data_IF_370025428615
#
_entry.id   IF_370025428615
#
_cell.length_a   1.000
_cell.length_b   1.000
_cell.length_c   1.000
_cell.angle_alpha   90.00
_cell.angle_beta   90.00
_cell.angle_gamma   90.00
#
_symmetry.space_group_name_H-M   'P 1'
#
loop_
_entity.id
_entity.type
_entity.pdbx_description
1 polymer ?
#
# COMPACT_ATOMS: atom_id res chain seq x y z
N UNK A 1 -16.49 17.06 -10.12
CA UNK A 1 -16.09 16.39 -11.66
C UNK A 1 -14.31 16.53 -10.98
N UNK A 2 -14.06 15.25 -10.74
CA UNK A 2 -12.60 14.83 -10.16
C UNK A 2 -11.83 15.74 -10.75
N UNK A 3 -10.98 16.79 -10.61
CA UNK A 3 -10.19 17.27 -11.39
C UNK A 3 -8.60 16.54 -11.38
N UNK A 4 -8.86 15.51 -10.58
CA UNK A 4 -7.43 15.03 -10.74
C UNK A 4 -7.29 13.84 -11.85
N UNK A 5 -8.68 13.56 -12.48
CA UNK A 5 -8.55 12.86 -13.85
C UNK A 5 -7.61 13.71 -14.93
N UNK A 6 -8.13 14.87 -15.03
CA UNK A 6 -7.78 15.38 -16.30
C UNK A 6 -6.32 15.97 -16.21
N UNK A 7 -5.19 15.83 -14.96
CA UNK A 7 -3.64 16.02 -14.87
C UNK A 7 -3.29 14.58 -15.44
N UNK A 8 -2.26 15.45 -16.42
CA UNK A 8 -1.74 14.32 -16.90
C UNK A 8 -0.37 13.27 -16.03
N UNK A 9 0.19 11.99 -16.80
CA UNK A 9 0.93 11.43 -15.35
C UNK A 9 2.01 11.21 -16.33
N UNK A 10 3.23 12.29 -16.07
CA UNK A 10 4.52 12.39 -16.39
C UNK A 10 4.85 10.87 -16.39
N UNK A 11 5.71 10.14 -17.28
CA UNK A 11 6.77 8.52 -17.13
C UNK A 11 8.00 9.08 -17.32
N UNK A 12 8.79 9.34 -15.54
CA UNK A 12 10.43 9.27 -15.54
C UNK A 12 10.82 8.59 -16.42
N UNK A 13 12.28 8.60 -16.94
CA UNK A 13 13.01 8.05 -17.83
C UNK A 13 13.27 6.12 -16.91
N UNK A 14 12.93 6.67 -15.81
CA UNK A 14 13.31 5.31 -15.27
C UNK A 14 12.18 4.16 -15.11
N UNK A 15 11.31 4.11 -15.75
CA UNK A 15 10.04 3.77 -15.76
C UNK A 15 9.27 3.78 -17.38
N UNK A 16 9.19 2.25 -17.38
CA UNK A 16 8.64 1.87 -18.93
C UNK A 16 7.17 1.54 -18.76
N UNK A 17 6.29 2.56 -19.81
CA UNK A 17 4.64 2.02 -19.57
C UNK A 17 4.66 1.72 -21.25
N UNK A 18 3.83 0.04 -20.81
CA UNK A 18 3.30 -0.42 -22.27
C UNK A 18 1.14 -0.03 -21.91
N UNK A 19 1.02 -0.08 -22.73
CA UNK A 19 -0.35 -0.83 -22.74
C UNK A 19 -0.80 -1.30 -23.88
N UNK A 20 -1.57 -2.06 -23.81
CA UNK A 20 -1.68 -3.37 -24.44
C UNK A 20 -3.84 -3.17 -24.60
N UNK A 21 -4.19 -2.82 -25.34
CA UNK A 21 -6.01 -2.48 -24.98
C UNK A 21 -6.25 -1.54 -24.14
N UNK A 22 -6.62 -2.54 -22.80
CA UNK A 22 -6.98 -2.19 -21.56
C UNK A 22 -6.40 -2.73 -20.42
N UNK A 23 -5.38 -3.00 -20.86
CA UNK A 23 -4.05 -3.27 -19.88
C UNK A 23 -2.66 -2.56 -19.74
N UNK A 24 -2.46 -2.23 -18.99
CA UNK A 24 -1.58 -1.01 -18.44
C UNK A 24 0.05 -2.16 -18.01
N UNK A 25 0.81 -2.13 -18.36
CA UNK A 25 1.82 -2.81 -17.46
C UNK A 25 3.23 -1.73 -17.56
N UNK A 26 3.45 -1.58 -16.22
CA UNK A 26 4.75 -0.31 -16.09
C UNK A 26 5.46 -1.22 -15.48
N UNK A 27 6.88 -1.04 -15.68
CA UNK A 27 8.21 -1.82 -15.18
C UNK A 27 9.19 -0.75 -14.85
N UNK A 28 9.84 -1.00 -13.98
CA UNK A 28 11.02 0.12 -13.30
C UNK A 28 11.47 -0.45 -12.06
N UNK A 29 12.59 -0.45 -11.74
CA UNK A 29 13.47 -0.36 -11.10
C UNK A 29 13.37 -1.28 -9.99
N UNK A 30 12.55 -0.99 -9.34
CA UNK A 30 11.40 -1.94 -8.30
C UNK A 30 11.06 -3.00 -8.31
N UNK A 31 10.22 -3.58 -9.58
CA UNK A 31 9.55 -4.46 -10.33
C UNK A 31 8.67 -3.92 -11.36
N UNK A 32 7.80 -4.99 -11.85
CA UNK A 32 7.02 -4.81 -12.95
C UNK A 32 5.41 -4.81 -12.01
N UNK A 33 4.49 -4.13 -12.82
CA UNK A 33 3.16 -4.30 -11.97
C UNK A 33 2.06 -4.20 -13.62
N UNK A 34 1.32 -5.04 -13.43
CA UNK A 34 0.28 -5.49 -14.48
C UNK A 34 -0.94 -4.96 -13.94
N UNK A 35 -2.05 -4.17 -14.83
CA UNK A 35 -3.26 -3.90 -14.40
C UNK A 35 -4.17 -4.06 -15.52
N UNK A 36 -5.47 -4.03 -15.85
CA UNK A 36 -6.27 -4.25 -16.82
C UNK A 36 -7.68 -3.58 -15.75
N UNK A 37 -7.47 -2.38 -16.84
CA UNK A 37 -8.91 -1.50 -16.70
C UNK A 37 -10.30 -1.77 -17.05
N UNK A 38 -11.61 -1.29 -16.92
CA UNK A 38 -12.36 -1.12 -17.78
C UNK A 38 -12.93 -0.37 -18.94
N UNK A 39 -13.72 -0.91 -19.93
CA UNK A 39 -14.35 -0.28 -21.01
C UNK A 39 -14.37 1.51 -21.19
N UNK A 40 -14.95 1.94 -20.01
CA UNK A 40 -15.31 2.81 -20.03
C UNK A 40 -14.01 4.47 -20.22
N UNK A 41 -13.08 3.35 -19.63
CA UNK A 41 -11.80 4.49 -19.83
C UNK A 41 -11.08 4.39 -20.81
N UNK A 42 -10.63 5.38 -21.83
CA UNK A 42 -9.73 5.49 -22.91
C UNK A 42 -7.89 5.63 -22.08
N UNK A 43 -7.40 5.15 -22.48
CA UNK A 43 -5.72 5.59 -22.20
C UNK A 43 -4.93 5.47 -23.18
N UNK A 44 -4.06 6.76 -23.32
CA UNK A 44 -3.15 6.69 -24.95
C UNK A 44 -1.92 7.02 -24.02
N UNK A 45 -0.58 6.61 -24.61
CA UNK A 45 0.51 7.25 -24.64
C UNK A 45 1.42 7.98 -25.35
N UNK A 46 1.20 9.43 -25.38
CA UNK A 46 1.42 10.33 -25.68
C UNK A 46 2.76 11.33 -25.29
N UNK A 47 3.80 11.10 -26.11
CA UNK A 47 5.01 11.76 -25.87
C UNK A 47 5.95 11.76 -24.36
N UNK A 48 5.59 10.06 -24.10
CA UNK A 48 5.95 10.12 -22.23
C UNK A 48 4.68 10.34 -21.33
N UNK A 49 3.67 10.85 -21.70
CA UNK A 49 2.52 11.28 -20.88
C UNK A 49 1.82 10.02 -20.99
N UNK A 50 1.41 9.54 -19.54
CA UNK A 50 0.10 9.17 -20.04
C UNK A 50 -0.90 9.78 -19.81
N UNK A 51 -1.97 9.33 -20.89
CA UNK A 51 -3.36 10.67 -20.78
C UNK A 51 -4.47 9.38 -20.38
N UNK A 52 -5.64 9.99 -19.85
CA UNK A 52 -6.32 9.08 -19.54
C UNK A 52 -8.02 10.08 -19.97
N UNK A 53 -9.07 9.50 -20.43
CA UNK A 53 -9.93 10.50 -20.94
C UNK A 53 -11.35 9.00 -20.58
N UNK A 54 -12.48 9.52 -20.15
CA UNK A 54 -13.35 8.89 -20.07
C UNK A 54 -13.92 8.56 -21.67
N UNK A 55 -15.03 7.19 -21.32
CA UNK A 55 -15.12 6.72 -22.91
C UNK A 55 -16.54 7.53 -23.56
N UNK A 56 -17.67 7.35 -22.17
CA UNK A 56 -18.82 8.79 -22.12
C UNK A 56 -19.25 9.39 -21.40
N UNK A 57 -20.14 10.15 -21.30
CA UNK A 57 -20.55 11.35 -20.44
C UNK A 57 -21.34 10.56 -18.88
N UNK A 58 -21.36 8.83 -18.74
CA UNK A 58 -22.11 8.42 -18.23
C UNK A 58 -21.63 9.04 -16.64
N UNK A 59 -22.06 8.94 -15.79
CA UNK A 59 -21.65 8.66 -14.25
C UNK A 59 -20.51 7.79 -14.11
N UNK A 60 -20.26 6.66 -14.62
CA UNK A 60 -19.95 5.17 -14.34
C UNK A 60 -18.40 5.96 -14.85
N UNK A 61 -18.23 6.36 -15.88
CA UNK A 61 -16.90 6.36 -17.03
C UNK A 61 -16.42 7.77 -16.43
N UNK A 62 -17.08 8.27 -15.84
CA UNK A 62 -16.54 10.36 -15.19
C UNK A 62 -15.41 9.53 -13.58
N UNK A 63 -16.45 8.52 -13.06
CA UNK A 63 -15.79 7.83 -11.42
C UNK A 63 -15.10 6.65 -12.37
N UNK A 64 -14.94 6.10 -13.01
CA UNK A 64 -13.46 5.12 -13.84
C UNK A 64 -12.42 6.18 -13.94
N UNK A 65 -12.68 7.13 -14.77
CA UNK A 65 -11.38 8.00 -15.03
C UNK A 65 -10.53 8.62 -14.38
N UNK A 66 -10.64 8.91 -13.38
CA UNK A 66 -10.07 9.32 -12.07
C UNK A 66 -9.36 8.37 -11.74
N UNK A 67 -10.03 7.11 -11.36
CA UNK A 67 -9.82 5.99 -10.16
C UNK A 67 -8.61 5.35 -10.92
N UNK A 68 -8.60 5.29 -12.46
CA UNK A 68 -8.19 5.00 -13.39
C UNK A 68 -6.66 5.24 -13.50
N UNK A 69 -6.26 6.66 -13.87
CA UNK A 69 -5.63 8.04 -13.43
C UNK A 69 -4.92 7.81 -12.59
N UNK A 70 -5.38 7.39 -11.18
CA UNK A 70 -4.80 7.39 -9.81
C UNK A 70 -4.24 6.08 -9.61
N UNK A 71 -4.96 5.29 -10.17
CA UNK A 71 -3.81 3.77 -10.11
C UNK A 71 -2.70 3.86 -10.94
N UNK A 72 -2.53 4.24 -12.12
CA UNK A 72 -1.72 4.31 -13.22
C UNK A 72 -0.60 4.93 -12.33
N UNK A 73 -0.70 7.00 -12.09
CA UNK A 73 0.17 7.27 -11.48
C UNK A 73 0.78 6.41 -9.98
N UNK A 74 -0.25 5.47 -9.46
CA UNK A 74 0.34 4.96 -8.40
C UNK A 74 1.35 4.00 -8.46
N UNK A 75 1.28 3.32 -9.88
CA UNK A 75 1.98 2.33 -10.74
C UNK A 75 3.67 2.94 -10.87
N UNK A 76 3.43 4.15 -11.73
CA UNK A 76 4.90 4.62 -12.13
C UNK A 76 5.60 5.14 -10.74
N UNK A 77 4.86 5.55 -9.98
CA UNK A 77 5.62 6.44 -8.67
C UNK A 77 6.10 4.91 -7.55
N UNK A 78 5.38 3.81 -7.67
CA UNK A 78 5.30 2.70 -7.09
C UNK A 78 7.11 2.10 -7.96
N UNK A 79 7.36 1.70 -8.97
CA UNK A 79 8.37 1.04 -9.78
C UNK A 79 9.33 1.44 -9.61
N UNK A 80 9.24 3.31 -9.20
CA UNK A 80 10.36 4.53 -9.63
C UNK A 80 10.92 4.35 -7.92
N UNK A 81 10.56 5.31 -6.98
CA UNK A 81 10.21 5.55 -5.97
C UNK A 81 9.80 4.04 -4.72
N UNK A 82 9.05 3.63 -4.97
CA UNK A 82 8.31 2.57 -4.11
C UNK A 82 7.60 2.98 -2.95
N UNK A 83 7.33 2.12 -2.29
CA UNK A 83 5.76 2.23 -0.90
C UNK A 83 6.76 1.64 -0.02
N UNK A 84 6.52 2.29 0.81
CA UNK A 84 7.53 1.96 2.45
C UNK A 84 5.72 2.70 3.60
N UNK A 85 5.65 1.35 4.16
CA UNK A 85 4.86 1.56 5.44
C UNK A 85 5.99 1.25 6.69
N UNK A 86 5.41 1.94 7.76
CA UNK A 86 6.50 1.86 9.01
C UNK A 86 4.97 1.89 10.16
N UNK A 87 5.33 0.51 10.88
CA UNK A 87 4.71 -0.09 11.93
C UNK A 87 5.71 -0.05 13.13
N UNK A 88 4.92 0.16 14.43
CA UNK A 88 5.52 -0.07 15.42
C UNK A 88 4.92 -0.94 16.45
N UNK A 89 5.53 -2.05 16.82
CA UNK A 89 5.09 -2.70 18.00
C UNK A 89 5.11 -1.81 19.12
N UNK A 90 4.17 -1.72 20.16
CA UNK A 90 4.47 -1.40 21.79
C UNK A 90 3.10 -2.71 22.60
N UNK A 91 4.48 -3.01 24.13
CA UNK A 91 3.91 -3.99 24.27
C UNK A 91 5.06 -4.69 25.27
N UNK A 92 4.75 -4.85 26.62
CA UNK A 92 5.64 -5.58 26.92
C UNK A 92 5.74 -7.09 26.32
N UNK A 93 7.01 -7.92 25.60
CA UNK A 93 7.17 -9.09 26.13
C UNK A 93 6.49 -9.28 24.22
N UNK A 94 5.96 -8.37 23.39
CA UNK A 94 5.50 -8.05 21.94
C UNK A 94 7.42 -8.08 21.34
N UNK A 95 7.19 -9.18 20.44
CA UNK A 95 8.19 -9.11 18.99
C UNK A 95 7.77 -9.76 18.02
N UNK A 96 8.70 -9.13 16.75
CA UNK A 96 8.30 -9.55 15.30
C UNK A 96 9.80 -10.26 15.28
N UNK A 97 9.47 -11.56 14.65
CA UNK A 97 10.49 -12.26 13.84
C UNK A 97 10.43 -12.49 12.18
N UNK A 98 11.49 -12.98 11.49
CA UNK A 98 11.15 -13.21 10.42
C UNK A 98 11.56 -14.34 9.92
N UNK A 99 11.03 -15.49 10.26
CA UNK A 99 11.10 -16.99 9.70
C UNK A 99 10.93 -17.28 8.16
N UNK A 100 12.21 -16.67 7.67
CA UNK A 100 12.06 -16.94 5.49
C UNK A 100 10.99 -16.13 5.24
N UNK A 101 10.24 -16.38 4.44
CA UNK A 101 8.62 -15.97 4.22
C UNK A 101 7.95 -15.49 4.98
N UNK A 102 8.16 -16.38 6.28
CA UNK A 102 6.37 -16.03 7.32
C UNK A 102 6.95 -15.24 8.20
N UNK A 103 6.11 -14.41 8.70
CA UNK A 103 6.10 -13.04 9.52
C UNK A 103 5.54 -13.51 10.88
N UNK A 104 6.65 -13.93 11.51
CA UNK A 104 5.69 -14.81 13.46
C UNK A 104 5.55 -13.29 14.25
N UNK A 105 4.33 -12.84 14.83
CA UNK A 105 4.10 -11.75 15.85
C UNK A 105 4.08 -12.35 16.90
N UNK A 106 4.60 -12.11 18.03
CA UNK A 106 4.29 -12.56 19.40
C UNK A 106 3.47 -11.49 19.91
N UNK A 107 2.53 -11.67 19.95
CA UNK A 107 1.52 -10.23 20.73
C UNK A 107 0.80 -10.76 21.73
N UNK A 108 1.94 -11.31 22.62
CA UNK A 108 0.89 -11.47 23.98
C UNK A 108 -0.54 -12.46 23.69
N UNK A 109 -0.69 -13.59 22.94
CA UNK A 109 -1.32 -14.60 22.33
C UNK A 109 -0.75 -15.81 22.93
N UNK A 110 -1.41 -16.73 23.74
CA UNK A 110 -0.92 -18.08 23.28
C UNK A 110 -0.13 -18.62 22.64
N UNK A 111 -0.43 -18.46 21.02
CA UNK A 111 0.27 -19.27 20.19
C UNK A 111 1.17 -18.04 18.88
N UNK A 112 1.73 -17.76 18.67
CA UNK A 112 2.50 -16.85 17.08
C UNK A 112 1.38 -16.72 16.40
N UNK A 113 1.09 -15.61 15.94
CA UNK A 113 0.59 -15.19 14.75
C UNK A 113 1.56 -14.92 13.60
N UNK A 114 1.41 -15.73 12.68
CA UNK A 114 2.46 -16.37 11.53
C UNK A 114 1.19 -15.62 10.54
N UNK A 115 2.06 -14.51 9.28
CA UNK A 115 1.68 -13.82 8.84
C UNK A 115 2.53 -14.16 7.12
N UNK A 116 1.86 -15.19 5.98
CA UNK A 116 2.73 -15.63 4.57
C UNK A 116 3.18 -13.84 4.25
N UNK A 117 4.08 -13.74 4.10
CA UNK A 117 4.61 -12.44 2.68
C UNK A 117 4.11 -12.54 1.94
N UNK A 118 3.18 -11.56 0.69
CA UNK A 118 2.87 -12.48 -0.76
C UNK A 118 4.13 -11.50 -1.66
N UNK A 119 4.18 -11.99 -2.80
CA UNK A 119 5.48 -12.22 -3.58
C UNK A 119 5.79 -10.39 -3.79
N UNK A 120 6.25 -9.95 -4.16
CA UNK A 120 6.89 -8.39 -4.28
C UNK A 120 6.72 -7.45 -3.06
N UNK A 121 6.56 -8.11 -2.07
CA UNK A 121 6.74 -7.09 -1.03
C UNK A 121 7.89 -7.99 0.14
N UNK A 122 8.72 -6.85 0.59
CA UNK A 122 9.62 -6.61 1.66
C UNK A 122 9.36 -6.24 3.06
N UNK A 123 9.75 -7.46 3.97
CA UNK A 123 9.35 -7.13 5.10
C UNK A 123 10.44 -6.69 6.09
N UNK A 124 10.68 -5.76 6.61
CA UNK A 124 12.34 -5.74 7.64
C UNK A 124 11.83 -5.13 8.93
N UNK A 125 12.73 -5.73 10.18
CA UNK A 125 12.28 -5.88 11.11
C UNK A 125 13.73 -5.27 11.87
N UNK A 126 13.77 -4.32 12.62
CA UNK A 126 14.69 -3.53 13.41
C UNK A 126 14.25 -3.47 14.36
N UNK A 127 15.02 -3.93 15.75
CA UNK A 127 15.00 -3.73 17.03
C UNK A 127 13.61 -5.16 17.63
N UNK A 128 13.36 -5.75 16.87
CA UNK A 128 12.26 -6.59 16.70
C UNK A 128 11.24 -5.86 17.26
N UNK A 129 10.75 -4.61 17.43
CA UNK A 129 9.52 -3.90 17.51
C UNK A 129 9.18 -2.74 16.35
N UNK A 130 9.73 -2.31 15.26
CA UNK A 130 9.54 -1.47 14.06
C UNK A 130 9.65 -2.70 12.90
N UNK A 131 8.43 -2.15 12.33
CA UNK A 131 8.54 -3.24 11.25
C UNK A 131 8.45 -1.94 10.16
N UNK A 132 9.18 -2.66 9.12
CA UNK A 132 8.59 -1.72 7.81
C UNK A 132 8.52 -2.73 6.46
N UNK A 133 7.13 -2.23 6.30
CA UNK A 133 6.79 -2.59 4.41
C UNK A 133 7.10 -2.30 3.63
N UNK A 134 7.66 -2.46 2.90
CA UNK A 134 8.55 -2.21 1.46
C UNK A 134 7.79 -2.83 0.10
N UNK A 135 7.50 -2.20 -0.67
CA UNK A 135 6.88 -2.89 -2.43
C UNK A 135 6.68 -2.07 -2.90
N UNK A 136 6.66 -1.91 -4.72
CA UNK A 136 6.24 -1.41 -5.67
C UNK A 136 4.69 -1.43 -5.73
N UNK A 137 4.22 -1.75 -5.09
CA UNK A 137 2.30 -1.80 -5.52
C UNK A 137 1.87 -1.28 -3.94
N UNK A 138 1.23 -0.15 -4.10
CA UNK A 138 1.05 0.35 -3.57
C UNK A 138 -0.27 0.00 -2.14
N UNK A 139 -1.30 -0.68 -3.33
CA UNK A 139 -2.54 -1.80 -3.29
C UNK A 139 -1.92 -3.16 -1.92
N UNK A 140 -0.81 -3.92 -2.41
CA UNK A 140 -0.39 -5.02 -1.69
C UNK A 140 0.03 -4.28 -0.14
N UNK A 141 1.21 -3.42 -0.43
CA UNK A 141 1.73 -2.84 0.76
C UNK A 141 0.77 -2.30 1.83
N UNK A 142 -0.05 -1.96 0.95
CA UNK A 142 -1.28 -1.50 2.14
C UNK A 142 -2.19 -2.22 2.95
N UNK A 143 -2.73 -3.54 1.91
CA UNK A 143 -3.07 -4.92 2.61
C UNK A 143 -2.03 -5.20 3.43
N UNK A 144 -1.13 -5.52 3.33
CA UNK A 144 -0.01 -6.16 4.30
C UNK A 144 -0.20 -5.49 5.53
N UNK A 145 0.23 -3.98 5.44
CA UNK A 145 0.61 -3.32 6.84
C UNK A 145 -1.27 -3.25 7.34
N UNK A 146 -2.06 -3.41 6.96
CA UNK A 146 -3.73 -3.68 7.29
C UNK A 146 -3.60 -4.75 7.73
N UNK A 147 -3.19 -5.75 7.38
CA UNK A 147 -3.73 -7.55 7.98
C UNK A 147 -2.70 -7.94 9.44
N UNK A 148 -1.32 -6.96 9.13
CA UNK A 148 -0.10 -6.91 10.26
C UNK A 148 -1.16 -6.13 11.58
N UNK A 149 -1.41 -4.96 11.39
CA UNK A 149 -2.53 -4.29 12.16
C UNK A 149 -3.77 -4.76 12.48
N UNK A 150 -4.15 -6.19 11.99
CA UNK A 150 -5.15 -6.53 12.32
C UNK A 150 -5.15 -7.39 13.32
N UNK A 151 -3.87 -8.03 13.39
CA UNK A 151 -4.38 -8.80 14.91
C UNK A 151 -4.19 -8.30 15.73
N UNK A 152 -3.53 -7.03 16.15
CA UNK A 152 -3.53 -6.53 17.52
C UNK A 152 -3.67 -4.72 17.05
N UNK A 153 -4.59 -4.69 17.17
CA UNK A 153 -5.04 -2.95 17.26
C UNK A 153 -4.75 -2.15 18.42
N UNK A 154 -3.67 -1.48 18.15
CA UNK A 154 -3.89 -0.21 19.67
C UNK A 154 -5.12 -0.05 20.55
N UNK A 155 -4.72 -0.52 21.52
CA UNK A 155 -5.85 -0.82 22.73
C UNK A 155 -5.92 0.52 23.52
N UNK A 156 -7.28 1.16 23.22
CA UNK A 156 -7.78 2.50 23.59
C UNK A 156 -7.19 2.78 25.21
N UNK A 157 -6.51 2.07 26.07
CA UNK A 157 -6.14 2.41 27.35
C UNK A 157 -4.44 2.82 27.91
N UNK A 158 -3.81 1.88 27.48
CA UNK A 158 -2.56 1.77 27.71
C UNK A 158 -1.88 1.76 26.03
N UNK A 159 -2.01 1.79 25.05
CA UNK A 159 -1.74 1.84 23.33
C UNK A 159 -1.43 0.67 23.26
N UNK A 160 -1.32 -0.33 24.00
CA UNK A 160 -0.81 -1.82 23.55
C UNK A 160 -1.39 -2.37 22.19
N UNK A 161 -0.18 -2.71 21.11
CA UNK A 161 -0.38 -3.67 20.15
C UNK A 161 0.57 -2.62 19.03
N UNK A 162 -0.05 -3.41 17.86
CA UNK A 162 0.47 -2.58 16.59
C UNK A 162 0.40 -0.99 16.20
N UNK A 163 0.97 -0.16 16.03
CA UNK A 163 0.93 1.07 15.42
C UNK A 163 1.20 1.90 13.65
N UNK A 164 0.62 2.56 13.53
CA UNK A 164 0.96 2.89 12.35
C UNK A 164 1.75 4.14 12.32
N UNK A 165 2.99 4.39 11.95
CA UNK A 165 3.77 5.32 12.16
C UNK A 165 2.93 6.65 11.06
N UNK A 166 2.29 7.49 12.51
CA UNK A 166 1.94 8.80 11.90
C UNK A 166 0.24 8.63 12.24
N UNK A 167 -0.65 7.50 12.64
CA UNK A 167 -2.02 7.46 12.87
C UNK A 167 -1.85 7.61 14.37
N UNK A 168 -2.72 8.46 14.85
CA UNK A 168 -3.37 8.94 16.36
C UNK A 168 -4.00 7.94 16.65
N UNK A 169 -3.40 7.39 17.90
CA UNK A 169 -3.98 6.28 18.84
C UNK A 169 -4.62 7.15 19.91
N UNK A 170 -6.43 7.09 20.24
CA UNK A 170 -6.84 7.60 20.98
C UNK A 170 -6.61 6.83 22.28
N UNK A 171 -6.35 7.52 23.15
CA UNK A 171 -6.38 7.08 24.74
C UNK A 171 -7.55 7.48 25.72
N UNK A 172 -8.01 6.43 26.35
CA UNK A 172 -8.75 6.97 27.32
C UNK A 172 -8.46 6.66 28.69
N UNK A 173 -8.48 7.22 29.55
CA UNK A 173 -8.48 7.17 31.06
C UNK A 173 -8.79 5.63 31.56
N UNK A 174 -7.64 5.17 32.51
CA UNK A 174 -7.78 4.32 32.97
C UNK A 174 -7.77 4.47 34.43
N UNK A 175 -8.61 3.80 35.12
CA UNK A 175 -8.63 3.68 36.64
C UNK A 175 -7.36 4.01 37.20
N UNK A 176 -7.41 4.98 37.51
CA UNK A 176 -6.59 5.92 38.84
C UNK A 176 -6.19 4.80 39.82
N UNK A 177 -5.13 3.76 40.08
CA UNK A 177 -5.01 3.32 40.79
C UNK A 177 -4.22 4.26 42.02
N UNK A 178 -4.80 3.98 42.95
CA UNK A 178 -4.66 5.19 44.17
C UNK A 178 -3.46 4.80 44.58
#
# INVERSE_FOLDING_TARGET
MSRIGKLPIPIPEKAKVSIEGQTVSVEGPKGSLKKSFDNSVKIELVENVVQVAPTSDSRHARAMFGTARSIINGMVVGVVDGYTKKLEIKGVGFRAALKGKILDLSLGYSHPCELEIPEGIKVTIAENTKLTVEGADKQMVGQVTADIYAFYPAEPYKGKGVHIEGKYVRRKEGKKSA
#
